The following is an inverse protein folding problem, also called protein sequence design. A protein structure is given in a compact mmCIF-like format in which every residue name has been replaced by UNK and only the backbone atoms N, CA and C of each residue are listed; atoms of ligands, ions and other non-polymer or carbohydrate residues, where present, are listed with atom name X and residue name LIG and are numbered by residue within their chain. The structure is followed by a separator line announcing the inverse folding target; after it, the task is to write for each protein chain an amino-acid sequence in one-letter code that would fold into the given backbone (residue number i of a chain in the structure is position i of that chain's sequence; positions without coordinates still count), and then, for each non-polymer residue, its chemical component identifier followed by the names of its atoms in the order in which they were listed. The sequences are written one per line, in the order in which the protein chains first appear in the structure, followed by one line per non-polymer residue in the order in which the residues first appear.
data_IF_197784375542
#
_entry.id   IF_197784375542
#
_cell.length_a   1.000
_cell.length_b   1.000
_cell.length_c   1.000
_cell.angle_alpha   90.00
_cell.angle_beta   90.00
_cell.angle_gamma   90.00
#
_symmetry.space_group_name_H-M   'P 1'
#
loop_
_entity.id
_entity.type
_entity.pdbx_description
1 polymer ?
#
# COMPACT_ATOMS: atom_id res chain seq x y z
N UNK A 1 -11.72 25.48 14.69
CA UNK A 1 -12.85 25.85 13.54
C UNK A 1 -13.22 24.73 12.51
N UNK A 2 -13.85 23.97 12.58
CA UNK A 2 -14.48 22.96 11.96
C UNK A 2 -15.19 23.60 10.52
N UNK A 3 -14.22 22.86 9.46
CA UNK A 3 -14.42 23.29 7.73
C UNK A 3 -15.44 22.34 7.55
N UNK A 4 -16.68 22.37 7.32
CA UNK A 4 -17.50 21.44 6.85
C UNK A 4 -17.56 21.92 5.25
N UNK A 5 -17.03 20.73 4.99
CA UNK A 5 -17.16 20.34 3.06
C UNK A 5 -18.33 19.61 2.77
N UNK A 6 -19.50 20.32 2.23
CA UNK A 6 -19.99 20.35 1.53
C UNK A 6 -20.27 19.59 0.36
N UNK A 7 -20.53 18.18 0.00
CA UNK A 7 -20.56 17.38 -1.10
C UNK A 7 -22.15 17.82 -1.87
N UNK A 8 -22.21 18.96 -2.90
CA UNK A 8 -22.93 19.17 -3.51
C UNK A 8 -23.52 17.90 -4.39
N UNK A 9 -24.36 17.22 -4.19
CA UNK A 9 -25.11 16.31 -4.97
C UNK A 9 -25.82 17.52 -6.19
N UNK A 10 -25.32 17.13 -7.60
CA UNK A 10 -26.15 18.11 -8.65
C UNK A 10 -26.58 16.88 -9.47
N UNK A 11 -28.22 16.50 -8.77
CA UNK A 11 -29.42 15.94 -9.72
C UNK A 11 -29.18 16.62 -10.91
N UNK A 12 -29.18 16.61 -12.28
CA UNK A 12 -29.51 17.08 -13.53
C UNK A 12 -30.98 16.07 -13.93
N UNK A 13 -31.65 17.27 -13.40
CA UNK A 13 -33.06 16.65 -14.36
C UNK A 13 -32.89 17.17 -15.79
N UNK A 14 -32.94 16.45 -16.87
CA UNK A 14 -32.96 16.66 -18.51
C UNK A 14 -34.02 16.60 -18.39
N UNK A 15 -34.84 17.89 -18.83
CA UNK A 15 -36.27 18.28 -19.33
C UNK A 15 -35.68 17.65 -20.82
N UNK A 16 -36.26 17.02 -21.59
CA UNK A 16 -36.58 16.58 -22.70
C UNK A 16 -37.11 17.67 -23.76
N UNK A 17 -36.82 18.06 -24.22
CA UNK A 17 -37.46 19.40 -25.86
C UNK A 17 -37.56 18.29 -27.06
N UNK A 18 -38.21 18.14 -27.94
CA UNK A 18 -38.07 17.38 -28.96
C UNK A 18 -38.25 18.63 -29.82
N UNK A 19 -37.20 18.30 -30.81
CA UNK A 19 -37.05 19.21 -31.97
C UNK A 19 -36.29 17.88 -33.06
N UNK A 20 -37.54 17.38 -34.08
CA UNK A 20 -37.19 16.70 -35.39
C UNK A 20 -36.04 17.07 -36.36
N UNK A 21 -34.97 16.36 -35.94
CA UNK A 21 -34.02 16.23 -37.38
C UNK A 21 -33.18 14.86 -37.63
N UNK A 22 -33.60 13.86 -38.18
CA UNK A 22 -32.87 12.95 -38.04
C UNK A 22 -31.39 13.21 -38.62
N UNK A 23 -30.68 12.55 -37.38
CA UNK A 23 -29.00 12.37 -37.36
C UNK A 23 -29.39 10.97 -36.45
N UNK A 24 -28.10 9.96 -36.66
CA UNK A 24 -28.01 8.63 -36.32
C UNK A 24 -28.32 8.83 -34.63
N UNK A 25 -29.32 8.26 -33.27
CA UNK A 25 -29.11 8.64 -32.74
C UNK A 25 -27.91 7.08 -32.47
N UNK A 26 -27.21 7.79 -31.89
CA UNK A 26 -26.11 7.48 -30.85
C UNK A 26 -26.73 6.28 -30.19
N UNK A 27 -26.77 5.06 -30.00
CA UNK A 27 -26.25 4.31 -28.83
C UNK A 27 -26.44 5.11 -27.61
N UNK A 28 -27.28 5.48 -26.61
CA UNK A 28 -27.69 5.89 -25.27
C UNK A 28 -27.19 4.58 -24.54
N UNK A 29 -25.83 4.67 -23.75
CA UNK A 29 -25.23 3.78 -23.40
C UNK A 29 -26.38 3.81 -21.74
N UNK A 30 -26.35 2.85 -21.93
CA UNK A 30 -27.28 2.40 -20.25
C UNK A 30 -26.34 2.12 -19.53
N UNK A 31 -26.40 3.19 -18.29
CA UNK A 31 -25.93 3.25 -16.94
C UNK A 31 -25.95 1.86 -16.14
N UNK A 32 -24.69 1.40 -15.68
CA UNK A 32 -25.25 -0.15 -14.71
C UNK A 32 -23.85 0.51 -13.58
N UNK A 33 -24.29 -0.13 -12.62
CA UNK A 33 -24.21 -0.03 -11.41
C UNK A 33 -22.67 -1.10 -11.19
N UNK A 34 -21.81 -1.09 -10.79
CA UNK A 34 -20.71 -2.39 -10.87
C UNK A 34 -20.16 -2.24 -9.33
N UNK A 35 -20.64 -3.38 -8.42
CA UNK A 35 -20.32 -3.36 -7.25
C UNK A 35 -18.69 -4.32 -6.92
N UNK A 36 -17.86 -3.41 -6.43
CA UNK A 36 -16.48 -3.92 -6.18
C UNK A 36 -16.12 -4.10 -4.73
N UNK A 37 -15.57 -5.49 -4.10
CA UNK A 37 -15.38 -5.95 -3.20
C UNK A 37 -13.42 -5.90 -2.83
N UNK A 38 -13.04 -5.26 -2.10
CA UNK A 38 -11.64 -5.52 -1.97
C UNK A 38 -11.34 -6.43 -0.94
N UNK A 39 -10.38 -7.63 -0.86
CA UNK A 39 -9.53 -8.22 0.12
C UNK A 39 -8.03 -8.35 0.01
N UNK A 40 -7.33 -8.68 1.30
CA UNK A 40 -6.23 -8.98 0.73
C UNK A 40 -6.26 -10.88 0.74
N UNK A 41 -5.30 -10.56 -0.61
CA UNK A 41 -4.59 -11.91 -1.09
C UNK A 41 -3.80 -12.53 0.42
N UNK A 42 -4.13 -13.99 0.79
CA UNK A 42 -3.55 -14.29 2.05
C UNK A 42 -3.28 -15.69 1.12
N UNK A 43 -2.30 -16.23 1.18
CA UNK A 43 -1.82 -17.75 0.48
C UNK A 43 -2.49 -18.84 1.13
N UNK A 44 -2.47 -18.87 2.80
CA UNK A 44 -3.40 -19.72 3.77
C UNK A 44 -4.92 -19.44 3.74
N UNK A 45 -5.96 -18.80 2.64
CA UNK A 45 -6.88 -18.64 2.61
C UNK A 45 -7.88 -19.74 1.94
N UNK A 46 -7.38 -20.82 1.62
CA UNK A 46 -7.99 -21.93 1.40
C UNK A 46 -9.12 -22.82 2.79
N UNK A 47 -9.15 -22.28 3.59
CA UNK A 47 -9.66 -22.42 5.42
C UNK A 47 -9.81 -21.44 5.95
N UNK A 48 -9.80 -19.98 5.74
CA UNK A 48 -10.36 -19.14 6.94
C UNK A 48 -10.91 -17.81 6.16
N UNK A 49 -12.17 -17.30 6.80
CA UNK A 49 -12.77 -16.21 6.47
C UNK A 49 -12.17 -15.27 5.95
N UNK A 50 -12.36 -14.94 4.80
CA UNK A 50 -11.44 -13.34 4.32
C UNK A 50 -11.29 -12.32 5.05
N UNK A 51 -10.09 -12.06 5.41
CA UNK A 51 -9.52 -11.04 6.10
C UNK A 51 -10.28 -9.61 5.48
N UNK A 52 -11.39 -8.76 6.09
CA UNK A 52 -11.73 -7.91 5.70
C UNK A 52 -10.11 -6.43 5.02
N UNK A 53 -9.88 -5.93 4.20
CA UNK A 53 -8.98 -5.12 3.96
C UNK A 53 -8.89 -4.37 4.88
N UNK A 54 -9.47 -3.44 5.60
CA UNK A 54 -9.63 -2.52 6.83
C UNK A 54 -8.91 -3.15 7.70
N UNK A 55 -8.59 -4.60 8.00
CA UNK A 55 -7.20 -5.16 8.94
C UNK A 55 -5.89 -4.93 8.06
N UNK A 56 -5.99 -4.61 7.48
CA UNK A 56 -4.29 -4.25 6.67
C UNK A 56 -4.02 -2.92 6.34
N UNK A 57 -4.94 -2.01 5.93
CA UNK A 57 -4.52 -0.79 5.48
C UNK A 57 -5.92 0.28 5.91
N UNK A 58 -5.51 1.32 5.86
CA UNK A 58 -6.38 2.58 6.11
C UNK A 58 -6.58 3.22 5.38
N UNK A 59 -6.12 3.80 3.78
CA UNK A 59 -6.75 4.10 3.16
C UNK A 59 -7.18 3.19 1.91
N UNK A 60 -8.06 2.94 0.63
CA UNK A 60 -8.57 2.28 -0.62
C UNK A 60 -8.03 3.41 -1.83
N UNK A 61 -7.31 4.19 -3.06
CA UNK A 61 -7.58 4.40 -3.69
C UNK A 61 -7.58 3.89 -4.97
N UNK A 62 -8.69 3.96 -5.65
CA UNK A 62 -9.24 3.42 -6.86
C UNK A 62 -9.42 4.40 -8.29
N UNK A 63 -8.68 3.63 -9.27
CA UNK A 63 -9.14 4.44 -10.57
C UNK A 63 -9.07 3.50 -11.58
N UNK A 64 -10.43 4.34 -12.07
CA UNK A 64 -11.29 3.67 -13.19
C UNK A 64 -10.82 4.14 -14.66
N UNK A 65 -9.94 4.01 -15.07
CA UNK A 65 -9.41 4.31 -16.65
C UNK A 65 -10.55 3.90 -17.95
N UNK A 66 -10.55 4.36 -18.46
CA UNK A 66 -11.50 4.19 -20.22
C UNK A 66 -10.99 5.46 -21.20
N UNK A 67 -10.28 4.99 -22.07
CA UNK A 67 -10.40 5.67 -23.35
C UNK A 67 -9.71 7.46 -23.18
N UNK A 68 -8.82 7.12 -22.36
CA UNK A 68 -7.86 8.52 -21.53
C UNK A 68 -8.92 9.09 -20.21
N UNK A 69 -10.16 8.85 -20.13
CA UNK A 69 -11.04 9.04 -19.02
C UNK A 69 -10.56 8.90 -17.48
N UNK A 70 -10.85 9.06 -16.33
CA UNK A 70 -10.38 8.45 -15.50
C UNK A 70 -11.37 9.23 -14.39
N UNK A 71 -11.83 8.35 -13.69
CA UNK A 71 -12.44 8.29 -12.08
C UNK A 71 -11.52 8.15 -10.92
N UNK A 72 -11.51 9.01 -10.20
CA UNK A 72 -10.86 8.27 -8.97
C UNK A 72 -11.94 8.55 -7.71
N UNK A 73 -11.48 7.45 -7.28
CA UNK A 73 -12.28 7.14 -6.04
C UNK A 73 -11.59 6.41 -4.60
N UNK A 74 -11.86 7.05 -3.30
CA UNK A 74 -10.92 6.92 -2.48
C UNK A 74 -12.07 6.86 -0.98
N UNK A 75 -11.45 5.59 -0.51
CA UNK A 75 -11.89 5.33 0.79
C UNK A 75 -10.93 5.31 1.83
N UNK A 76 -11.49 5.63 2.87
CA UNK A 76 -10.83 5.55 4.40
C UNK A 76 -11.08 4.54 5.26
N UNK A 77 -10.73 4.15 6.61
CA UNK A 77 -11.10 2.83 7.25
C UNK A 77 -12.38 3.32 8.33
N UNK A 78 -12.55 4.65 8.21
CA UNK A 78 -13.52 5.42 8.88
C UNK A 78 -15.12 5.46 8.00
N UNK A 79 -14.79 5.09 6.81
CA UNK A 79 -16.30 4.91 6.30
C UNK A 79 -16.95 3.36 6.10
N UNK A 80 -18.03 3.37 6.07
CA UNK A 80 -18.98 2.35 7.11
C UNK A 80 -18.93 1.02 5.65
N UNK A 81 -18.56 1.19 4.52
CA UNK A 81 -18.56 0.70 3.59
C UNK A 81 -17.15 0.66 3.23
N UNK A 82 -15.92 0.62 4.01
CA UNK A 82 -14.46 0.55 3.97
C UNK A 82 -14.42 -1.05 3.31
N UNK A 83 -13.84 -1.24 1.91
CA UNK A 83 -13.29 -2.02 1.03
C UNK A 83 -14.18 -3.00 0.16
N UNK A 84 -15.72 -1.59 -0.11
CA UNK A 84 -16.65 -1.73 -1.08
C UNK A 84 -17.31 -0.86 -1.63
N UNK A 85 -16.88 -0.58 -2.87
CA UNK A 85 -17.34 0.21 -3.70
C UNK A 85 -18.36 -0.68 -4.42
N UNK A 86 -19.43 0.66 -4.99
CA UNK A 86 -20.54 0.79 -6.15
C UNK A 86 -20.83 2.14 -7.12
N UNK A 87 -20.01 2.05 -8.08
CA UNK A 87 -19.94 2.97 -8.98
C UNK A 87 -20.76 2.15 -10.50
N UNK A 88 -21.67 3.84 -11.06
CA UNK A 88 -22.27 3.64 -12.13
C UNK A 88 -21.72 4.05 -13.56
N UNK A 89 -21.74 2.92 -14.38
CA UNK A 89 -20.37 2.85 -14.73
C UNK A 89 -21.45 2.84 -16.92
N UNK A 90 -20.62 3.33 -17.68
CA UNK A 90 -20.94 3.07 -18.93
C UNK A 90 -20.88 1.79 -19.69
N UNK A 91 -21.72 0.51 -19.76
CA UNK A 91 -22.16 -0.15 -20.87
C UNK A 91 -20.85 -0.70 -21.99
N UNK A 92 -21.25 0.25 -22.14
CA UNK A 92 -20.68 0.06 -23.75
C UNK A 92 -19.16 0.76 -23.72
N UNK A 93 -18.50 1.19 -22.48
CA UNK A 93 -16.85 1.21 -22.46
C UNK A 93 -16.18 0.02 -22.19
N UNK A 94 -14.96 -0.24 -22.02
CA UNK A 94 -14.09 -1.35 -21.32
C UNK A 94 -13.61 -0.09 -20.09
N UNK A 95 -13.29 -0.66 -18.98
CA UNK A 95 -12.35 -0.10 -18.14
C UNK A 95 -11.37 -0.95 -17.37
N UNK A 96 -10.16 -0.39 -16.99
CA UNK A 96 -9.00 -1.01 -16.33
C UNK A 96 -9.34 -0.16 -15.13
N UNK A 97 -9.64 -1.14 -14.36
CA UNK A 97 -9.17 -0.45 -12.57
C UNK A 97 -8.08 -1.28 -12.14
N UNK A 98 -7.53 0.38 -11.44
CA UNK A 98 -6.03 -0.28 -10.81
C UNK A 98 -6.50 0.29 -9.37
N UNK A 99 -6.38 -0.26 -7.86
CA UNK A 99 -6.87 0.28 -6.38
C UNK A 99 -5.35 -0.29 -6.15
N UNK A 100 -4.82 1.09 -5.01
CA UNK A 100 -4.13 0.60 -3.68
C UNK A 100 -4.77 0.84 -2.73
N UNK A 101 -4.15 -0.02 -1.95
CA UNK A 101 -4.72 -0.05 -0.34
C UNK A 101 -3.47 0.17 0.55
N UNK A 102 -3.30 1.03 1.56
CA UNK A 102 -2.18 1.39 2.03
C UNK A 102 -2.59 2.39 3.29
N UNK A 103 -0.97 2.69 4.14
CA UNK A 103 -1.29 3.66 5.29
C UNK A 103 -0.94 4.57 5.50
N UNK A 104 -1.01 5.02 3.79
CA UNK A 104 -0.10 6.93 3.90
C UNK A 104 -1.49 7.36 3.60
N UNK A 105 -1.74 9.02 3.61
CA UNK A 105 -2.37 10.00 3.92
C UNK A 105 -3.31 9.99 2.87
N UNK A 106 -2.64 9.43 1.11
CA UNK A 106 -3.30 9.48 0.13
C UNK A 106 -2.30 8.70 -1.06
N UNK A 107 -3.14 8.18 -1.88
CA UNK A 107 -1.75 8.23 -3.27
C UNK A 107 -2.48 8.91 -4.63
N UNK A 108 -1.99 8.95 -5.50
CA UNK A 108 -2.22 9.69 -6.64
C UNK A 108 -1.35 8.81 -7.70
N UNK A 109 -2.32 8.58 -8.99
CA UNK A 109 -2.38 8.20 -10.14
C UNK A 109 -1.65 9.08 -11.49
N UNK A 110 -0.56 9.16 -11.99
CA UNK A 110 -0.30 10.19 -13.05
C UNK A 110 0.91 9.03 -13.75
N UNK A 111 0.21 8.94 -15.37
CA UNK A 111 1.00 8.29 -16.42
C UNK A 111 1.33 6.95 -15.76
N UNK A 112 0.49 5.97 -15.38
CA UNK A 112 0.65 4.48 -14.76
C UNK A 112 1.29 5.01 -13.89
N UNK A 113 1.85 5.52 -12.75
CA UNK A 113 2.83 5.89 -11.62
C UNK A 113 1.98 6.34 -10.64
N UNK A 114 1.50 5.14 -9.69
CA UNK A 114 1.61 5.31 -8.12
C UNK A 114 2.39 5.99 -7.32
N UNK A 115 2.18 7.16 -6.64
CA UNK A 115 2.83 7.80 -5.84
C UNK A 115 2.39 8.07 -4.38
N UNK A 116 2.86 7.76 -3.22
CA UNK A 116 2.38 7.66 -2.13
C UNK A 116 2.34 9.84 -1.39
N UNK A 117 1.73 10.16 -1.14
CA UNK A 117 1.97 11.48 -0.22
C UNK A 117 2.72 11.52 0.65
N UNK A 118 3.55 12.66 0.66
CA UNK A 118 5.27 12.63 1.51
C UNK A 118 6.39 11.51 1.47
N UNK A 119 5.87 10.96 -0.19
CA UNK A 119 6.74 9.91 -0.36
C UNK A 119 6.84 8.85 0.25
N UNK A 120 5.69 8.47 1.23
CA UNK A 120 5.74 7.79 2.11
C UNK A 120 4.96 6.14 1.98
N UNK A 121 6.00 5.22 1.85
CA UNK A 121 5.98 3.91 1.19
C UNK A 121 5.58 3.23 2.79
N UNK A 122 4.41 2.74 3.09
CA UNK A 122 3.44 1.88 4.09
C UNK A 122 3.45 0.75 3.61
N UNK A 123 2.72 -0.48 4.54
CA UNK A 123 1.65 -1.49 4.55
C UNK A 123 1.24 -1.11 2.94
N UNK A 124 1.42 -1.54 2.05
CA UNK A 124 0.57 -0.95 0.85
C UNK A 124 0.75 -2.71 -0.24
N UNK A 125 -0.57 -2.52 -0.89
CA UNK A 125 -1.41 -3.47 -1.60
C UNK A 125 -1.96 -3.52 -2.96
N UNK A 126 -1.85 -3.68 -4.20
CA UNK A 126 -2.30 -3.16 -5.19
C UNK A 126 -3.04 -4.37 -5.71
N UNK A 127 -3.78 -3.81 -6.82
CA UNK A 127 -5.13 -5.13 -7.44
C UNK A 127 -4.84 -4.17 -8.94
N UNK A 128 -4.65 -4.99 -9.72
CA UNK A 128 -5.62 -4.39 -11.47
C UNK A 128 -6.64 -5.53 -12.16
N UNK A 129 -7.33 -5.05 -12.66
CA UNK A 129 -8.33 -5.58 -13.71
C UNK A 129 -8.41 -4.84 -14.75
N UNK A 130 -8.89 -5.63 -16.56
CA UNK A 130 -9.29 -4.80 -17.14
C UNK A 130 -10.61 -5.63 -17.07
N UNK A 131 -12.03 -4.97 -17.37
CA UNK A 131 -13.09 -5.32 -17.42
C UNK A 131 -14.33 -4.71 -18.23
N UNK A 132 -15.55 -4.94 -18.62
CA UNK A 132 -16.46 -4.27 -19.25
C UNK A 132 -18.16 -4.43 -18.68
N UNK A 133 -18.56 -3.51 -18.18
CA UNK A 133 -20.07 -3.23 -17.47
C UNK A 133 -20.58 -3.99 -18.00
N UNK A 134 -20.64 -4.53 -18.97
CA UNK A 134 -21.81 -4.73 -19.73
C UNK A 134 -22.04 -6.25 -19.15
N UNK A 135 -20.91 -7.01 -18.75
CA UNK A 135 -20.74 -8.74 -18.51
C UNK A 135 -20.60 -8.45 -17.16
N UNK A 136 -20.04 -7.65 -16.69
CA UNK A 136 -19.35 -7.98 -15.19
C UNK A 136 -20.52 -6.39 -14.07
N UNK A 137 -20.95 -7.01 -13.16
CA UNK A 137 -21.35 -6.11 -12.23
C UNK A 137 -21.06 -6.15 -11.10
N UNK A 138 -20.62 -7.31 -10.75
CA UNK A 138 -19.57 -7.56 -9.33
C UNK A 138 -18.06 -7.83 -9.57
N UNK A 139 -17.09 -7.37 -8.76
CA UNK A 139 -15.66 -7.74 -8.33
C UNK A 139 -15.63 -8.29 -7.71
N UNK A 140 -14.73 -9.53 -7.46
CA UNK A 140 -14.09 -9.48 -6.37
C UNK A 140 -12.69 -9.50 -6.60
N UNK A 141 -11.73 -8.64 -5.71
CA UNK A 141 -10.81 -7.63 -6.23
C UNK A 141 -9.72 -8.07 -4.91
N UNK A 142 -8.43 -9.15 -5.38
CA UNK A 142 -7.75 -9.52 -4.29
C UNK A 142 -6.55 -8.98 -4.49
N UNK A 143 -5.98 -8.31 -3.53
CA UNK A 143 -4.91 -7.19 -3.46
C UNK A 143 -3.86 -7.97 -3.26
N UNK A 144 -2.92 -7.66 -3.34
CA UNK A 144 -1.29 -8.36 -3.50
C UNK A 144 -0.21 -7.57 -2.83
N UNK A 145 0.31 -7.93 -2.31
CA UNK A 145 1.49 -6.81 -1.06
C UNK A 145 2.15 -6.47 -2.59
N UNK A 146 2.47 -5.19 -2.60
CA UNK A 146 3.63 -4.73 -3.14
C UNK A 146 5.04 -3.71 -2.61
N UNK A 147 5.21 -4.33 -1.23
CA UNK A 147 6.29 -3.90 -0.52
C UNK A 147 6.70 -5.28 0.39
N UNK A 148 8.07 -5.28 0.75
CA UNK A 148 8.43 -6.09 1.50
C UNK A 148 8.80 -4.96 2.88
N UNK A 149 8.41 -6.12 4.17
CA UNK A 149 9.06 -5.88 5.92
C UNK A 149 9.96 -6.19 6.53
N UNK A 150 10.92 -5.09 6.53
CA UNK A 150 12.12 -5.59 7.44
C UNK A 150 11.59 -5.12 8.72
N UNK A 151 11.91 -6.27 9.54
CA UNK A 151 12.05 -6.45 10.56
C UNK A 151 13.05 -6.37 11.62
N UNK A 152 13.39 -5.50 13.01
CA UNK A 152 14.18 -5.65 13.56
C UNK A 152 13.52 -5.78 14.97
N UNK A 153 14.38 -6.74 15.52
CA UNK A 153 13.85 -7.21 17.31
C UNK A 153 15.34 -7.04 17.66
N UNK A 154 14.90 -5.58 18.95
CA UNK A 154 16.43 -5.74 19.70
C UNK A 154 16.00 -6.47 20.61
N UNK A 155 17.39 -6.60 21.44
CA UNK A 155 17.26 -7.85 22.37
C UNK A 155 17.88 -7.11 23.79
N UNK A 156 18.82 -6.70 23.51
CA UNK A 156 19.48 -5.79 24.42
C UNK A 156 18.52 -4.29 24.87
N UNK A 157 19.06 -4.23 26.35
CA UNK A 157 18.37 -2.64 26.52
C UNK A 157 18.84 -1.47 25.94
N UNK A 158 17.71 -0.74 25.69
CA UNK A 158 17.90 0.65 24.94
C UNK A 158 18.64 2.35 25.68
N UNK A 159 19.69 2.41 25.40
CA UNK A 159 20.13 3.76 26.68
C UNK A 159 19.20 4.51 26.30
N UNK A 160 19.38 5.45 27.90
CA UNK A 160 18.23 6.26 28.04
C UNK A 160 18.03 7.18 27.14
N UNK A 161 18.94 7.55 26.40
CA UNK A 161 19.05 8.87 25.59
C UNK A 161 18.09 8.51 24.41
N UNK A 162 18.36 7.20 23.95
CA UNK A 162 17.76 6.61 22.37
C UNK A 162 16.18 7.37 22.39
N UNK A 163 16.09 8.08 21.55
CA UNK A 163 14.30 8.32 21.03
C UNK A 163 13.94 7.78 20.07
N UNK A 164 14.90 7.42 18.94
CA UNK A 164 14.41 6.96 16.97
C UNK A 164 15.33 6.57 17.34
N UNK A 165 15.20 5.39 16.21
CA UNK A 165 15.65 4.48 15.16
C UNK A 165 15.30 5.02 13.43
N UNK A 166 16.81 5.62 12.92
CA UNK A 166 17.02 5.88 11.45
C UNK A 166 17.02 4.85 10.95
N UNK A 167 16.52 4.55 9.91
CA UNK A 167 16.52 3.30 9.01
C UNK A 167 16.52 4.12 7.42
N UNK A 168 17.84 3.56 7.05
CA UNK A 168 18.26 3.34 5.10
C UNK A 168 18.84 2.12 4.89
N UNK A 169 17.59 2.21 3.57
CA UNK A 169 17.53 1.08 3.17
C UNK A 169 18.18 1.08 1.57
N UNK A 170 18.91 0.57 1.12
CA UNK A 170 19.84 1.00 0.04
C UNK A 170 18.94 0.36 -1.46
N UNK A 171 19.04 0.94 -2.62
CA UNK A 171 18.38 0.59 -3.90
C UNK A 171 17.13 0.16 -3.99
N UNK A 172 16.25 0.43 -3.41
CA UNK A 172 14.69 0.38 -2.91
C UNK A 172 13.87 1.19 -3.92
N UNK A 173 12.27 1.26 -3.94
CA UNK A 173 11.51 2.39 -4.88
C UNK A 173 10.86 2.38 -3.88
N UNK A 174 9.84 3.67 -4.18
CA UNK A 174 9.31 4.73 -3.73
C UNK A 174 7.87 4.64 -4.42
N UNK A 175 7.83 4.28 -5.51
CA UNK A 175 6.57 4.46 -6.55
C UNK A 175 6.50 3.49 -6.84
N UNK A 176 4.76 3.33 -7.23
CA UNK A 176 4.44 1.59 -8.29
C UNK A 176 3.88 1.72 -9.61
N UNK A 177 4.73 1.75 -10.76
CA UNK A 177 4.07 1.81 -12.05
C UNK A 177 3.25 0.66 -12.43
N UNK A 178 2.25 0.74 -12.41
CA UNK A 178 1.05 -0.42 -12.60
C UNK A 178 1.60 -1.40 -13.55
N UNK A 179 2.47 -1.40 -14.32
CA UNK A 179 2.57 -2.20 -15.64
C UNK A 179 3.85 -2.94 -15.02
N UNK A 180 4.39 -2.60 -14.39
CA UNK A 180 5.92 -2.56 -14.15
C UNK A 180 6.66 -3.39 -13.04
N UNK A 181 5.48 -2.69 -11.80
CA UNK A 181 5.98 -2.62 -10.99
C UNK A 181 6.68 -1.71 -10.02
N UNK A 182 7.47 -2.19 -8.92
CA UNK A 182 8.48 -1.03 -8.29
C UNK A 182 8.95 0.12 -9.23
N UNK A 183 9.61 1.48 -9.33
CA UNK A 183 9.88 2.62 -10.20
C UNK A 183 10.16 3.60 -9.09
N UNK A 184 11.26 4.72 -9.64
CA UNK A 184 11.75 5.42 -8.89
C UNK A 184 12.85 5.04 -8.08
N UNK A 185 13.90 4.21 -8.61
CA UNK A 185 14.86 3.97 -7.28
C UNK A 185 15.43 4.78 -6.20
N UNK A 186 15.74 4.83 -4.88
CA UNK A 186 16.49 5.57 -4.26
C UNK A 186 17.08 4.90 -2.79
N UNK A 187 17.74 5.10 -2.17
CA UNK A 187 17.72 5.39 -0.73
C UNK A 187 16.90 5.56 0.08
N UNK A 188 16.10 4.76 0.67
CA UNK A 188 14.92 5.10 1.37
C UNK A 188 15.53 5.33 2.79
N UNK A 189 15.32 6.54 3.59
CA UNK A 189 15.14 6.70 4.54
C UNK A 189 14.10 6.44 5.17
N UNK A 190 13.57 6.18 6.59
CA UNK A 190 12.60 6.29 7.48
C UNK A 190 12.89 6.39 9.55
N UNK A 191 12.12 7.07 9.63
CA UNK A 191 12.66 7.35 11.06
C UNK A 191 11.81 6.83 11.95
N UNK A 192 11.99 6.39 13.35
CA UNK A 192 10.82 5.52 13.73
C UNK A 192 10.94 6.02 15.67
N UNK A 193 10.04 6.62 15.87
CA UNK A 193 10.37 7.23 17.54
C UNK A 193 10.24 5.69 18.50
N UNK A 194 11.19 5.81 19.48
CA UNK A 194 10.97 4.70 20.57
C UNK A 194 10.31 4.98 21.38
N UNK A 195 9.63 4.50 21.76
CA UNK A 195 8.21 4.82 22.85
C UNK A 195 8.48 4.01 24.40
N UNK A 196 9.68 3.91 24.52
CA UNK A 196 10.23 2.87 25.54
C UNK A 196 9.86 1.63 26.26
N UNK A 197 8.62 1.01 24.99
CA UNK A 197 8.47 -0.27 25.55
C UNK A 197 8.79 -1.35 24.33
N UNK A 198 8.62 -0.66 22.93
CA UNK A 198 8.60 -1.95 21.79
C UNK A 198 10.37 -1.74 21.23
N UNK A 199 10.60 -2.90 21.25
CA UNK A 199 12.05 -3.56 20.81
C UNK A 199 11.56 -3.65 19.07
N UNK A 200 10.53 -3.74 18.64
CA UNK A 200 10.41 -4.38 17.52
C UNK A 200 9.93 -3.14 16.47
N UNK A 201 10.47 -3.13 15.50
CA UNK A 201 10.59 -2.06 14.23
C UNK A 201 10.17 -2.58 12.79
N UNK A 202 9.20 -2.52 11.91
CA UNK A 202 8.76 -2.35 11.16
C UNK A 202 9.28 -1.78 10.01
N UNK A 203 9.83 -1.29 8.63
CA UNK A 203 10.36 -0.81 7.55
C UNK A 203 9.49 -1.02 6.58
N UNK A 204 8.80 -0.53 6.13
CA UNK A 204 8.11 -0.92 4.63
C UNK A 204 9.20 -0.20 3.16
N UNK A 205 9.73 -1.27 2.52
CA UNK A 205 10.40 -1.02 0.89
C UNK A 205 9.64 -1.43 0.29
N UNK A 206 8.96 -0.92 -1.23
CA UNK A 206 8.92 -1.47 -2.63
C UNK A 206 10.46 -2.04 -3.21
N UNK A 207 10.31 -3.15 -3.32
CA UNK A 207 11.31 -3.96 -3.92
C UNK A 207 10.51 -4.22 -5.45
N UNK A 208 11.25 -5.71 -5.48
CA UNK A 208 10.77 -6.82 -6.73
C UNK A 208 9.82 -7.86 -6.42
N UNK A 209 9.24 -8.37 -7.25
CA UNK A 209 8.43 -10.07 -6.74
C UNK A 209 9.66 -11.12 -6.43
N UNK A 210 10.83 -10.68 -7.12
CA UNK A 210 11.72 -11.60 -6.97
C UNK A 210 13.01 -10.99 -6.00
N UNK A 211 13.18 -11.89 -5.22
CA UNK A 211 14.30 -11.90 -3.80
C UNK A 211 15.15 -10.82 -4.40
N UNK A 212 15.35 -9.65 -4.12
CA UNK A 212 16.86 -8.77 -4.02
C UNK A 212 17.38 -8.87 -2.71
N UNK A 213 19.07 -8.51 -2.47
CA UNK A 213 19.50 -7.73 -1.78
C UNK A 213 19.94 -6.63 -1.43
N UNK A 214 20.01 -5.77 -0.12
CA UNK A 214 19.85 -4.42 -0.02
C UNK A 214 20.97 -4.37 1.20
N UNK A 215 21.22 -3.39 1.35
CA UNK A 215 22.15 -3.16 2.78
C UNK A 215 21.31 -2.07 3.16
N UNK A 216 21.24 -2.47 4.91
CA UNK A 216 20.36 -1.39 5.61
C UNK A 216 21.19 -0.71 7.14
N UNK A 217 21.43 0.08 7.10
CA UNK A 217 22.14 0.72 7.72
C UNK A 217 21.02 1.46 8.68
N UNK A 218 21.30 1.05 10.01
CA UNK A 218 20.23 1.45 11.32
C UNK A 218 20.82 2.14 12.27
N UNK A 219 20.59 3.65 12.79
CA UNK A 219 20.73 4.52 13.49
C UNK A 219 20.63 4.80 14.35
N UNK A 220 20.72 4.40 15.71
CA UNK A 220 20.12 5.44 17.06
C UNK A 220 20.21 6.48 17.29
N UNK A 221 19.67 6.95 17.79
CA UNK A 221 19.50 8.72 17.90
C UNK A 221 18.66 9.33 19.05
N UNK A 222 19.81 10.35 19.34
CA UNK A 222 19.26 11.03 20.83
C UNK A 222 17.93 11.90 20.39
N UNK A 223 17.70 12.98 21.26
CA UNK A 223 16.40 13.91 21.41
C UNK A 223 17.00 14.92 19.92
N UNK A 224 18.35 15.43 19.70
CA UNK A 224 18.96 16.30 19.11
C UNK A 224 19.41 15.49 17.61
N UNK A 225 18.78 14.55 17.36
CA UNK A 225 18.84 13.28 16.67
C UNK A 225 20.63 13.16 16.38
N UNK A 226 21.39 13.54 17.23
CA UNK A 226 22.91 12.60 16.97
C UNK A 226 22.91 11.23 17.31
N UNK A 227 23.94 10.70 16.31
CA UNK A 227 23.96 9.41 16.24
C UNK A 227 24.95 8.82 17.39
N UNK A 228 24.09 7.55 18.47
CA UNK A 228 24.39 7.11 19.44
C UNK A 228 25.27 5.77 19.34
N UNK A 229 24.27 5.22 18.22
CA UNK A 229 24.90 4.17 17.61
C UNK A 229 24.54 3.75 16.17
N UNK A 230 25.30 2.58 15.54
CA UNK A 230 25.27 2.47 14.14
C UNK A 230 25.32 1.12 13.60
N UNK A 231 24.49 0.62 13.27
CA UNK A 231 24.69 -1.26 12.59
C UNK A 231 24.45 -0.74 11.11
N UNK A 232 24.97 -1.69 10.04
CA UNK A 232 24.95 -1.86 8.75
C UNK A 232 24.42 -3.65 8.72
N UNK A 233 23.65 -3.81 8.23
CA UNK A 233 23.07 -5.08 7.93
C UNK A 233 23.40 -5.19 6.43
N UNK A 234 24.21 -5.73 6.08
CA UNK A 234 24.63 -6.06 4.38
C UNK A 234 23.70 -7.03 3.88
N UNK A 235 23.77 -7.10 3.18
CA UNK A 235 22.95 -8.14 1.56
C UNK A 235 21.73 -8.56 2.05
N UNK A 236 20.87 -7.66 3.07
CA UNK A 236 19.55 -8.05 3.54
C UNK A 236 18.71 -8.50 2.17
N UNK A 237 18.12 -10.00 2.40
CA UNK A 237 17.05 -10.01 1.12
C UNK A 237 15.66 -9.79 1.44
N UNK A 238 15.53 -9.00 0.75
CA UNK A 238 13.67 -8.15 0.63
C UNK A 238 13.43 -8.97 -0.60
N UNK A 239 11.83 -8.85 -0.55
CA UNK A 239 11.10 -9.17 -1.55
C UNK A 239 9.66 -8.94 -1.65
N UNK A 240 8.94 -8.06 -2.14
CA UNK A 240 7.99 -7.80 -2.11
C UNK A 240 6.35 -8.82 -1.43
N UNK A 241 5.57 -8.87 -0.39
CA UNK A 241 4.72 -10.07 -0.04
C UNK A 241 5.40 -10.65 1.17
N UNK A 242 6.85 -10.32 1.48
CA UNK A 242 7.20 -11.36 2.64
C UNK A 242 7.95 -10.46 3.49
N UNK A 243 8.36 -10.58 4.39
CA UNK A 243 8.88 -10.38 5.50
C UNK A 243 10.46 -10.72 6.58
N UNK A 244 11.47 -10.15 5.85
CA UNK A 244 12.73 -10.37 6.74
C UNK A 244 12.69 -9.92 8.44
N UNK A 245 12.79 -11.27 9.41
CA UNK A 245 13.29 -10.59 10.31
C UNK A 245 14.87 -10.95 10.62
N UNK A 246 15.06 -9.73 11.56
CA UNK A 246 16.44 -9.91 12.11
C UNK A 246 16.45 -9.81 13.39
N UNK A 247 16.84 -10.68 14.64
CA UNK A 247 17.25 -10.33 15.65
C UNK A 247 18.26 -10.35 16.98
N UNK A 248 18.71 -9.66 17.26
CA UNK A 248 19.88 -9.75 18.50
C UNK A 248 20.02 -8.77 18.84
N UNK A 249 21.49 -8.27 19.54
CA UNK A 249 21.43 -7.39 20.28
C UNK A 249 22.23 -5.96 19.17
N UNK A 250 21.72 -4.39 19.99
CA UNK A 250 22.13 -3.73 18.89
C UNK A 250 23.42 -2.93 19.33
N UNK A 251 22.99 -2.76 21.06
CA UNK A 251 24.05 -1.47 21.24
C UNK A 251 24.88 -2.04 22.02
N UNK A 252 25.33 -3.30 22.13
CA UNK A 252 26.18 -4.39 23.35
C UNK A 252 27.56 -4.19 21.89
N UNK A 253 28.84 -4.23 21.85
CA UNK A 253 29.43 -4.19 20.96
C UNK A 253 30.26 -6.01 21.23
N UNK A 254 29.35 -6.78 21.38
CA UNK A 254 29.40 -7.84 21.55
C UNK A 254 29.98 -8.17 19.62
N UNK A 255 30.70 -9.60 19.18
CA UNK A 255 30.19 -10.17 18.04
C UNK A 255 28.97 -10.18 17.39
N UNK A 256 28.50 -9.29 16.73
CA UNK A 256 26.84 -9.64 16.71
C UNK A 256 26.44 -11.20 16.07
N UNK A 257 26.00 -11.45 17.22
CA UNK A 257 24.64 -13.01 16.69
C UNK A 257 23.75 -12.39 16.20
N UNK A 258 23.33 -12.21 14.97
CA UNK A 258 21.92 -11.83 14.69
C UNK A 258 21.28 -13.20 13.31
N UNK A 259 20.40 -13.83 13.89
CA UNK A 259 19.49 -14.71 13.28
C UNK A 259 18.52 -13.88 12.10
N UNK A 260 18.37 -14.32 10.85
CA UNK A 260 17.79 -13.79 10.04
C UNK A 260 16.77 -14.93 9.59
N UNK A 261 15.06 -14.70 9.09
CA UNK A 261 14.58 -15.13 8.59
C UNK A 261 13.91 -14.84 7.28
N UNK A 262 13.42 -15.50 6.41
CA UNK A 262 12.53 -14.83 5.33
C UNK A 262 11.56 -15.82 5.58
N UNK A 263 10.35 -15.14 5.70
CA UNK A 263 8.74 -15.33 5.79
C UNK A 263 8.06 -14.71 4.98
N UNK A 264 6.84 -15.70 4.27
CA UNK A 264 5.75 -14.93 4.03
C UNK A 264 5.13 -14.20 5.00
N UNK A 265 4.24 -13.18 4.14
CA UNK A 265 3.83 -12.30 5.12
C UNK A 265 3.14 -12.45 6.25
N UNK A 266 2.18 -13.88 5.92
CA UNK A 266 1.31 -14.71 6.65
C UNK A 266 2.03 -15.69 8.10
N UNK A 267 3.40 -15.74 7.58
CA UNK A 267 4.19 -16.98 8.26
C UNK A 267 4.39 -16.19 9.76
N UNK A 268 3.64 -16.16 11.36
CA UNK A 268 4.42 -15.65 12.43
C UNK A 268 5.80 -17.28 12.62
N UNK A 269 6.60 -17.41 12.39
CA UNK A 269 7.80 -17.86 12.81
C UNK A 269 9.12 -17.30 13.95
N UNK A 270 8.68 -16.78 14.91
CA UNK A 270 9.88 -16.61 15.56
C UNK A 270 10.66 -18.09 15.60
N UNK A 271 12.09 -18.14 15.02
CA UNK A 271 12.86 -19.31 15.76
C UNK A 271 13.60 -18.47 16.68
N UNK A 272 13.31 -19.12 18.11
CA UNK A 272 14.52 -18.70 18.81
C UNK A 272 15.55 -19.69 18.95
N UNK A 273 16.72 -19.04 18.89
CA UNK A 273 17.98 -19.90 18.65
C UNK A 273 18.83 -19.50 19.98
#
# INVERSE_FOLDING_TARGET
MKRLWMIALASMVLTACSSDNGEEFGVMSEPTDVQMTFSPYEMEAMTRTATSVASVVTHLDVWLVSGGDVIALQQTKDDADFGSLTVTLNKTKTYTLYAVGHKADGATLSDGVISFTDDKVTHSMFYSTTFSPATTTNLSCLMTRIVADFRLEITDDFPAECKSLRFTISDVFDRWNVTTGGTHQLDRVSTINYNGTSAIFNVYAITTDTQTTHDITVEALDADEAVIQTRTFADVPLRNGYKTNYRGTFFIDTPMTMSFTVNDWNEYDTVDF
#
